data_IF_808742736431
#
_entry.id   IF_808742736431
#
_cell.length_a   1.000
_cell.length_b   1.000
_cell.length_c   1.000
_cell.angle_alpha   90.00
_cell.angle_beta   90.00
_cell.angle_gamma   90.00
#
_symmetry.space_group_name_H-M   'P 1'
#
loop_
_entity.id
_entity.type
_entity.pdbx_description
1 polymer ?
#
# COMPACT_ATOMS: atom_id res chain seq x y z
N UNK A 1 31.96 -49.90 36.52
CA UNK A 1 30.23 -49.34 36.91
C UNK A 1 30.63 -47.86 36.36
N UNK A 2 29.99 -47.10 35.72
CA UNK A 2 29.94 -45.64 35.71
C UNK A 2 28.68 -45.12 35.09
N UNK A 3 28.10 -44.02 35.53
CA UNK A 3 27.03 -43.51 35.36
C UNK A 3 26.63 -43.27 34.21
N UNK A 4 24.83 -43.40 33.54
CA UNK A 4 24.50 -43.50 32.58
C UNK A 4 24.49 -41.69 31.91
N UNK A 5 24.59 -41.52 30.80
CA UNK A 5 24.39 -40.24 29.91
C UNK A 5 22.92 -40.32 29.41
N UNK A 6 22.04 -39.68 29.97
CA UNK A 6 20.64 -40.03 29.16
C UNK A 6 20.68 -38.59 28.55
N UNK A 7 20.61 -38.43 27.03
CA UNK A 7 20.78 -37.18 26.12
C UNK A 7 19.26 -37.38 26.04
N UNK A 8 18.85 -35.56 25.84
CA UNK A 8 17.62 -35.71 25.72
C UNK A 8 17.17 -35.35 24.82
N UNK A 9 15.89 -35.56 24.28
CA UNK A 9 15.73 -35.78 22.56
C UNK A 9 15.70 -34.61 22.26
N UNK A 10 16.18 -34.35 20.93
CA UNK A 10 16.18 -32.97 19.93
C UNK A 10 15.09 -33.10 19.85
N UNK A 11 14.59 -31.48 20.25
CA UNK A 11 13.36 -30.65 19.94
C UNK A 11 12.57 -31.27 18.93
N UNK A 12 11.01 -31.21 19.18
CA UNK A 12 10.54 -31.05 17.93
C UNK A 12 10.58 -30.35 16.83
N UNK A 13 11.36 -30.64 15.87
CA UNK A 13 11.18 -29.49 14.65
C UNK A 13 10.36 -28.48 14.48
N UNK A 14 10.60 -27.23 14.74
CA UNK A 14 9.39 -25.98 14.83
C UNK A 14 9.35 -26.08 13.37
N UNK A 15 7.90 -26.65 12.93
CA UNK A 15 7.59 -26.22 11.31
C UNK A 15 8.06 -25.28 11.51
N UNK A 16 8.90 -24.78 10.52
CA UNK A 16 8.98 -23.31 9.97
C UNK A 16 8.02 -23.51 8.66
N UNK A 17 6.76 -22.16 9.23
CA UNK A 17 5.73 -21.97 8.38
C UNK A 17 6.40 -21.01 7.34
N UNK A 18 6.00 -21.77 6.34
CA UNK A 18 6.41 -21.41 4.99
C UNK A 18 6.62 -19.57 4.84
N UNK A 19 7.52 -19.44 5.12
CA UNK A 19 8.25 -17.55 4.68
C UNK A 19 7.15 -17.49 3.48
N UNK A 20 5.98 -16.70 3.41
CA UNK A 20 5.23 -16.08 2.74
C UNK A 20 5.96 -15.21 1.30
N UNK A 21 5.99 -15.81 0.55
CA UNK A 21 6.59 -15.62 -1.07
C UNK A 21 6.09 -14.01 -1.08
N UNK A 22 7.36 -13.51 -0.72
CA UNK A 22 6.95 -11.82 -1.09
C UNK A 22 7.64 -11.09 -1.94
N UNK A 23 7.45 -10.47 -3.26
CA UNK A 23 7.72 -9.56 -3.68
C UNK A 23 7.33 -8.20 -3.98
N UNK A 24 8.17 -7.58 -4.38
CA UNK A 24 8.23 -5.91 -4.51
C UNK A 24 8.62 -5.40 -5.79
N UNK A 25 7.92 -4.65 -6.11
CA UNK A 25 7.59 -4.40 -7.65
C UNK A 25 8.53 -2.95 -7.17
N UNK A 26 8.90 -2.34 -9.19
CA UNK A 26 9.54 -1.21 -9.26
C UNK A 26 9.19 0.01 -8.74
N UNK A 27 7.60 0.06 -7.96
CA UNK A 27 6.76 0.96 -7.61
C UNK A 27 7.44 0.88 -5.95
N UNK A 28 8.25 0.22 -6.04
CA UNK A 28 8.25 0.04 -4.13
C UNK A 28 7.71 -0.56 -3.42
N UNK A 29 6.20 -1.11 -3.97
CA UNK A 29 4.99 -1.95 -3.13
C UNK A 29 5.26 -3.07 -2.78
N UNK A 30 5.44 -3.78 -2.09
CA UNK A 30 5.40 -4.83 -1.55
C UNK A 30 4.77 -5.73 -1.31
N UNK A 31 4.10 -7.14 -2.14
CA UNK A 31 3.54 -8.03 -2.10
C UNK A 31 3.57 -9.19 -1.45
N UNK A 32 3.02 -9.64 -0.56
CA UNK A 32 3.23 -11.46 -0.22
C UNK A 32 2.05 -12.34 -0.33
N UNK A 33 2.57 -13.54 -0.99
CA UNK A 33 1.25 -14.75 -1.23
C UNK A 33 0.55 -14.96 0.28
N UNK A 34 -0.31 -14.68 0.63
CA UNK A 34 -1.09 -15.44 2.03
C UNK A 34 -2.01 -16.32 1.63
N UNK A 35 -2.38 -17.42 2.43
CA UNK A 35 -3.51 -18.68 2.15
C UNK A 35 -4.49 -18.25 2.86
N UNK A 36 -5.54 -17.51 2.58
CA UNK A 36 -6.76 -17.21 2.99
C UNK A 36 -7.63 -18.48 2.38
N UNK A 37 -8.40 -18.65 3.34
CA UNK A 37 -9.76 -19.72 3.29
C UNK A 37 -9.41 -20.90 1.78
N UNK A 38 -8.11 -21.20 1.73
CA UNK A 38 -7.91 -22.23 0.88
C UNK A 38 -7.36 -21.76 -0.15
N UNK A 39 -7.27 -20.30 -0.66
CA UNK A 39 -7.08 -19.67 -1.91
C UNK A 39 -5.84 -18.76 -1.39
N UNK A 40 -4.74 -18.83 -3.12
CA UNK A 40 -3.59 -18.37 -2.48
C UNK A 40 -3.95 -16.81 -3.16
N UNK A 41 -3.90 -15.54 -2.48
CA UNK A 41 -3.72 -14.24 -2.79
C UNK A 41 -2.70 -13.75 -2.75
N UNK A 42 -2.40 -12.24 -3.70
CA UNK A 42 -1.06 -11.63 -3.66
C UNK A 42 -1.08 -10.24 -2.91
N UNK A 43 -1.04 -9.99 -1.31
CA UNK A 43 -1.63 -9.08 -0.03
C UNK A 43 -0.57 -7.96 -0.54
N UNK A 44 -0.74 -6.99 -0.66
CA UNK A 44 -0.08 -5.41 -0.44
C UNK A 44 0.50 -6.08 0.96
N UNK A 45 1.96 -5.93 1.44
CA UNK A 45 2.38 -5.28 2.67
C UNK A 45 2.31 -4.25 2.84
N UNK A 46 2.10 -3.05 3.51
CA UNK A 46 2.11 -1.72 4.24
C UNK A 46 1.37 -1.07 3.96
N UNK A 47 1.57 0.06 3.67
CA UNK A 47 1.08 1.34 3.03
C UNK A 47 1.46 2.01 1.16
N UNK A 48 0.08 1.67 0.35
CA UNK A 48 0.82 2.10 -0.38
C UNK A 48 1.71 3.50 -0.81
N UNK A 49 3.02 4.11 -1.46
CA UNK A 49 3.76 4.83 -1.35
C UNK A 49 3.00 5.74 -2.49
N UNK A 50 3.01 7.09 -2.19
CA UNK A 50 2.52 8.20 -3.83
C UNK A 50 3.54 8.50 -4.41
N UNK A 51 2.99 8.09 -5.50
CA UNK A 51 3.99 8.70 -6.80
C UNK A 51 4.43 9.90 -6.93
N UNK A 52 3.61 10.93 -6.08
CA UNK A 52 4.34 12.73 -6.48
C UNK A 52 3.95 12.82 -4.72
N UNK A 53 4.53 13.77 -4.45
CA UNK A 53 4.97 15.15 -3.44
C UNK A 53 4.51 16.00 -3.34
N UNK A 54 4.05 16.65 -2.41
CA UNK A 54 3.35 18.10 -2.14
C UNK A 54 4.84 19.08 -3.08
N UNK A 55 4.66 20.11 -4.08
CA UNK A 55 5.07 20.91 -4.72
C UNK A 55 5.41 20.43 -5.95
N UNK A 56 5.57 19.12 -6.20
CA UNK A 56 5.57 18.68 -7.79
C UNK A 56 4.49 18.62 -8.93
N UNK A 57 4.88 19.05 -10.17
CA UNK A 57 4.26 19.12 -11.29
C UNK A 57 3.23 17.54 -11.15
N UNK A 58 2.21 17.94 -11.43
CA UNK A 58 1.01 16.91 -11.24
C UNK A 58 0.82 17.02 -12.97
N UNK A 59 0.52 15.63 -13.55
CA UNK A 59 0.80 15.37 -15.11
C UNK A 59 -1.31 15.75 -15.00
N UNK A 60 -1.79 16.82 -14.82
CA UNK A 60 -3.05 16.79 -14.78
C UNK A 60 -4.51 16.31 -16.17
N UNK A 61 -3.32 16.32 -17.31
CA UNK A 61 -4.02 16.24 -18.54
C UNK A 61 -3.91 14.36 -18.77
N UNK A 62 -2.96 13.71 -18.04
CA UNK A 62 -2.50 12.27 -18.35
C UNK A 62 -3.27 11.52 -17.28
N UNK A 63 -3.96 12.15 -16.42
CA UNK A 63 -4.95 11.58 -15.57
C UNK A 63 -6.45 11.98 -14.82
N UNK A 64 -7.00 11.16 -14.51
CA UNK A 64 -8.68 11.39 -13.93
C UNK A 64 -8.69 12.71 -13.31
N UNK A 65 -9.66 13.75 -13.34
CA UNK A 65 -10.15 14.05 -12.11
C UNK A 65 -11.35 13.70 -11.12
N UNK A 66 -11.12 13.38 -10.04
CA UNK A 66 -12.07 12.98 -9.43
C UNK A 66 -12.99 13.57 -9.20
N UNK A 67 -14.62 13.02 -9.22
CA UNK A 67 -15.68 13.91 -9.66
C UNK A 67 -16.70 13.31 -8.19
N UNK A 68 -16.61 12.05 -8.07
CA UNK A 68 -17.26 11.73 -6.81
C UNK A 68 -16.52 11.74 -5.08
N UNK A 69 -16.94 12.99 -4.96
CA UNK A 69 -15.92 13.40 -3.79
C UNK A 69 -16.54 12.68 -1.97
N UNK A 70 -17.82 12.41 -2.23
CA UNK A 70 -18.73 11.82 -1.20
C UNK A 70 -18.48 10.29 -1.08
N UNK A 71 -18.35 9.54 -2.51
CA UNK A 71 -17.76 8.28 -2.34
C UNK A 71 -16.75 7.94 -1.52
N UNK A 72 -15.50 8.85 -1.59
CA UNK A 72 -14.28 8.85 -0.41
C UNK A 72 -14.01 9.55 0.41
N UNK A 73 -15.57 10.38 0.79
CA UNK A 73 -15.35 11.52 2.57
C UNK A 73 -14.71 12.59 2.33
N UNK A 74 -14.43 13.08 0.99
CA UNK A 74 -13.65 14.23 0.71
C UNK A 74 -14.21 15.43 0.61
N UNK A 75 -13.87 16.66 1.29
CA UNK A 75 -14.00 17.63 1.18
C UNK A 75 -14.83 18.49 0.59
N UNK A 76 -15.78 19.04 -0.05
CA UNK A 76 -16.00 20.33 -1.19
C UNK A 76 -15.34 20.65 -2.13
N UNK A 77 -15.09 20.87 -2.99
CA UNK A 77 -13.84 22.31 -3.35
C UNK A 77 -14.57 23.27 -3.17
N UNK A 78 -13.55 23.77 -2.09
CA UNK A 78 -13.72 25.76 -2.06
C UNK A 78 -13.29 26.28 -2.95
N UNK A 79 -12.09 26.19 -3.86
CA UNK A 79 -11.10 27.13 -4.26
C UNK A 79 -10.20 26.61 -5.53
N UNK A 80 -9.53 27.44 -5.80
CA UNK A 80 -8.62 26.80 -7.19
C UNK A 80 -8.02 25.64 -7.01
N UNK A 81 -8.34 24.26 -6.70
CA UNK A 81 -7.45 22.89 -6.77
C UNK A 81 -8.58 22.11 -6.99
N UNK A 82 -8.34 20.77 -7.49
CA UNK A 82 -9.20 20.24 -8.10
C UNK A 82 -8.68 18.35 -7.35
N UNK A 83 -9.70 17.58 -6.97
CA UNK A 83 -8.90 15.93 -6.59
C UNK A 83 -7.99 15.17 -7.66
N UNK A 84 -7.29 14.64 -7.89
CA UNK A 84 -7.32 13.49 -9.21
C UNK A 84 -7.26 11.81 -8.48
N UNK A 85 -6.92 11.15 -8.97
CA UNK A 85 -6.25 10.02 -8.85
C UNK A 85 -5.77 9.49 -9.74
N UNK A 86 -4.46 9.10 -9.03
CA UNK A 86 -3.19 8.04 -9.49
C UNK A 86 -2.82 6.84 -8.88
N UNK A 87 -2.78 5.96 -9.28
CA UNK A 87 -2.53 4.31 -8.89
C UNK A 87 -2.92 4.61 -7.76
N UNK A 88 -4.67 4.59 -7.70
CA UNK A 88 -5.44 4.41 -6.19
C UNK A 88 -5.03 5.23 -4.91
N UNK A 89 -3.95 6.56 -5.41
CA UNK A 89 -3.62 7.64 -4.42
C UNK A 89 -4.50 8.58 -4.58
N UNK A 90 -5.14 9.74 -4.08
CA UNK A 90 -5.57 10.84 -3.94
C UNK A 90 -4.88 11.82 -3.67
N UNK A 91 -4.93 12.89 -4.86
CA UNK A 91 -3.96 14.09 -4.54
C UNK A 91 -4.71 15.10 -4.94
N UNK A 92 -4.74 16.23 -3.96
CA UNK A 92 -5.00 17.78 -4.18
C UNK A 92 -4.40 18.31 -4.98
N UNK A 93 -4.32 18.76 -5.81
CA UNK A 93 -3.49 19.76 -7.04
C UNK A 93 -4.32 20.83 -7.26
N UNK A 94 -3.62 22.06 -7.23
CA UNK A 94 -3.53 23.50 -7.44
C UNK A 94 -3.83 23.24 -9.19
N UNK A 95 -5.07 24.12 -9.09
CA UNK A 95 -5.56 24.41 -10.68
C UNK A 95 -4.85 25.23 -11.76
N UNK A 96 -4.06 26.16 -11.64
CA UNK A 96 -3.39 27.11 -12.42
C UNK A 96 -2.05 26.46 -12.20
N UNK A 97 -1.19 26.27 -11.56
CA UNK A 97 0.13 25.94 -11.08
C UNK A 97 0.64 24.54 -11.75
N UNK A 98 -1.01 23.48 -11.29
CA UNK A 98 -0.95 21.82 -11.66
C UNK A 98 0.32 21.34 -10.29
N UNK A 99 0.38 22.38 -9.63
CA UNK A 99 0.96 21.39 -8.41
C UNK A 99 0.35 20.50 -7.23
N UNK A 100 1.11 19.58 -6.87
CA UNK A 100 0.21 18.90 -5.98
C UNK A 100 0.29 19.88 -4.62
N UNK A 101 -0.66 20.28 -3.87
CA UNK A 101 -1.17 20.67 -2.84
C UNK A 101 -0.92 19.84 -1.32
N UNK A 102 -1.48 18.93 -1.68
CA UNK A 102 -1.71 17.40 -0.33
C UNK A 102 -1.88 16.29 -1.44
N UNK A 103 -1.06 15.17 -0.52
CA UNK A 103 -1.65 13.68 -0.63
C UNK A 103 -2.37 13.16 0.66
N UNK A 104 -3.23 13.32 -0.45
CA UNK A 104 -4.42 12.77 0.57
C UNK A 104 -4.40 11.48 0.82
N UNK A 105 -4.08 10.24 0.19
CA UNK A 105 -3.96 8.84 1.11
C UNK A 105 -4.91 8.13 -0.06
N UNK A 106 -4.62 6.73 0.17
CA UNK A 106 -5.50 5.72 -0.94
C UNK A 106 -6.96 5.89 -0.99
N UNK A 107 -7.37 5.40 -2.20
CA UNK A 107 -8.76 5.39 -2.18
C UNK A 107 -9.67 4.64 -1.63
N UNK A 108 -9.24 3.22 -0.67
CA UNK A 108 -9.26 2.21 0.13
C UNK A 108 -9.04 2.52 1.85
N UNK A 109 -8.51 3.28 2.16
CA UNK A 109 -8.32 4.21 3.31
C UNK A 109 -9.90 4.38 3.92
N UNK A 110 -10.51 3.61 4.24
CA UNK A 110 -11.80 3.95 5.26
C UNK A 110 -11.60 3.98 6.98
#
# INVERSE_FOLDING_TARGET
MRAGKYVPDTDPKAAEKPEPECKTLSSGATFCMTLENGVRRWVLQGKRRPDFKVGDVFPVYKHSMLMNLRRYDLPAVTGKWRYYVVAGMIYRVDAETKKVLEVIGPTYAR
#
